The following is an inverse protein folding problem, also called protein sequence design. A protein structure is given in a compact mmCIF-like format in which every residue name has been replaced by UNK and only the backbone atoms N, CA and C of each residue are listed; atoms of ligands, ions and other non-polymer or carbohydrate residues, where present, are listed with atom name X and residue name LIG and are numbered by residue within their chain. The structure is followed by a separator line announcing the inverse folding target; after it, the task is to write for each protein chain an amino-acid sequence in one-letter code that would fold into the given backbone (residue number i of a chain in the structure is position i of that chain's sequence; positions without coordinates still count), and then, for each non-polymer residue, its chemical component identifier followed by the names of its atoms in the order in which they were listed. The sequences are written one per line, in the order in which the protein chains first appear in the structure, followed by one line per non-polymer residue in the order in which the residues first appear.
data_IF_834592247561
#
_entry.id   IF_834592247561
#
_cell.length_a   1.000
_cell.length_b   1.000
_cell.length_c   1.000
_cell.angle_alpha   90.00
_cell.angle_beta   90.00
_cell.angle_gamma   90.00
#
_symmetry.space_group_name_H-M   'P 1'
#
loop_
_entity.id
_entity.type
_entity.pdbx_description
1 polymer ?
#
# COMPACT_ATOMS: atom_id res chain seq x y z
N UNK A 1 -4.80 -28.57 -10.72
CA UNK A 1 -4.71 -27.50 -9.41
C UNK A 1 -6.00 -27.27 -8.84
N UNK A 2 -6.75 -27.21 -8.68
CA UNK A 2 -8.00 -26.23 -8.10
C UNK A 2 -7.52 -25.22 -7.74
N UNK A 3 -7.92 -24.18 -7.75
CA UNK A 3 -8.06 -22.79 -7.25
C UNK A 3 -9.00 -22.37 -5.77
N UNK A 4 -8.73 -21.32 -5.32
CA UNK A 4 -9.35 -21.08 -3.97
C UNK A 4 -9.73 -19.62 -4.62
N UNK A 5 -10.46 -19.04 -3.63
CA UNK A 5 -10.91 -17.86 -3.17
C UNK A 5 -9.21 -16.69 -2.97
N UNK A 6 -9.02 -15.79 -4.58
CA UNK A 6 -7.84 -15.28 -4.46
C UNK A 6 -8.60 -13.80 -4.10
N UNK A 7 -7.87 -13.23 -2.98
CA UNK A 7 -8.35 -12.15 -2.60
C UNK A 7 -6.58 -11.36 -2.35
N UNK A 8 -6.31 -10.21 -2.92
CA UNK A 8 -4.93 -9.49 -2.30
C UNK A 8 -5.19 -7.82 -3.15
N UNK A 9 -4.31 -7.24 -2.89
CA UNK A 9 -4.10 -5.61 -3.26
C UNK A 9 -3.16 -5.18 -4.00
N UNK A 10 -2.72 -4.32 -4.71
CA UNK A 10 -2.02 -3.93 -5.23
C UNK A 10 -2.08 -2.33 -5.18
N UNK A 11 -0.46 -1.97 -4.70
CA UNK A 11 -0.44 -0.58 -4.89
C UNK A 11 1.03 -0.28 -5.73
N UNK A 12 0.51 1.03 -6.31
CA UNK A 12 1.94 1.66 -7.37
C UNK A 12 2.06 2.31 -6.11
N UNK A 13 3.55 2.42 -5.76
CA UNK A 13 3.89 3.47 -5.15
C UNK A 13 5.14 3.57 -6.14
N UNK A 14 4.87 5.85 -6.26
CA UNK A 14 5.97 6.13 -7.56
C UNK A 14 7.27 6.76 -7.04
N UNK A 15 8.12 6.88 -7.69
CA UNK A 15 9.43 7.22 -7.64
C UNK A 15 9.68 8.75 -7.85
N UNK A 16 10.63 9.25 -7.51
CA UNK A 16 11.10 10.58 -7.62
C UNK A 16 12.19 10.26 -9.13
N UNK A 17 11.91 11.79 -9.87
CA UNK A 17 12.79 11.45 -10.87
C UNK A 17 13.83 10.61 -11.54
N UNK A 18 14.73 11.21 -10.06
CA UNK A 18 16.05 10.91 -10.23
C UNK A 18 16.48 9.47 -10.21
N UNK A 19 15.34 8.62 -10.02
CA UNK A 19 15.60 7.38 -9.10
C UNK A 19 14.07 6.28 -10.57
N UNK A 20 14.10 7.03 -11.31
CA UNK A 20 12.85 6.26 -12.26
C UNK A 20 13.30 5.16 -13.25
N UNK A 21 14.88 5.84 -13.47
CA UNK A 21 15.96 5.03 -14.40
C UNK A 21 16.69 3.80 -13.76
N UNK A 22 16.16 3.75 -12.51
CA UNK A 22 17.39 2.30 -11.71
C UNK A 22 17.06 0.67 -12.29
N UNK A 23 18.20 0.35 -12.09
CA UNK A 23 17.94 -1.35 -12.06
C UNK A 23 16.88 -1.51 -11.13
N UNK A 24 16.13 -2.86 -11.83
CA UNK A 24 14.81 -3.42 -10.95
C UNK A 24 15.03 -3.94 -9.78
N UNK A 25 14.21 -4.58 -9.00
CA UNK A 25 14.71 -4.90 -7.62
C UNK A 25 13.19 -5.46 -7.67
N UNK A 26 13.54 -6.61 -6.70
CA UNK A 26 12.29 -7.58 -6.00
C UNK A 26 12.65 -7.52 -4.86
N UNK A 27 12.03 -7.43 -3.73
CA UNK A 27 11.84 -7.96 -2.34
C UNK A 27 10.67 -8.94 -2.11
N UNK A 28 10.74 -10.10 -1.98
CA UNK A 28 9.42 -11.01 -0.97
C UNK A 28 9.86 -10.51 -0.05
N UNK A 29 8.68 -10.79 0.83
CA UNK A 29 8.31 -10.89 2.85
C UNK A 29 7.06 -11.86 2.51
N UNK A 30 7.49 -13.12 3.18
CA UNK A 30 6.91 -13.45 3.77
C UNK A 30 6.02 -13.10 5.13
N UNK A 31 5.08 -13.85 5.90
CA UNK A 31 4.06 -13.09 6.31
C UNK A 31 4.80 -13.27 7.79
N UNK A 32 5.73 -13.95 7.93
CA UNK A 32 6.66 -14.17 9.44
C UNK A 32 7.79 -13.25 9.41
N UNK A 33 7.97 -12.54 8.22
CA UNK A 33 9.15 -11.23 8.31
C UNK A 33 8.52 -10.14 8.97
N UNK A 34 7.18 -10.38 8.50
CA UNK A 34 6.09 -8.30 8.62
C UNK A 34 6.52 -8.23 10.24
N UNK A 35 6.41 -7.32 10.87
CA UNK A 35 6.93 -6.27 12.00
C UNK A 35 5.40 -6.59 12.49
N UNK A 36 5.11 -7.29 14.06
CA UNK A 36 3.69 -7.09 14.58
C UNK A 36 4.00 -6.04 15.76
N UNK A 37 2.86 -5.57 16.03
CA UNK A 37 2.81 -4.87 17.39
C UNK A 37 1.10 -4.67 17.61
N UNK A 38 0.60 -4.34 18.51
CA UNK A 38 -0.61 -3.91 19.03
C UNK A 38 -0.49 -3.01 20.27
N UNK A 39 -2.15 -2.36 20.15
CA UNK A 39 -2.56 -1.15 20.78
C UNK A 39 -2.11 -1.57 22.43
N UNK A 40 -1.82 -0.99 23.34
CA UNK A 40 -1.89 -1.78 24.32
C UNK A 40 -2.71 -2.46 25.51
N UNK A 41 -4.39 -1.59 24.83
CA UNK A 41 -5.16 -3.05 25.32
C UNK A 41 -5.25 -4.30 24.64
N UNK A 42 -4.47 -4.08 23.59
CA UNK A 42 -4.47 -5.90 22.68
C UNK A 42 -5.76 -5.36 21.70
N UNK A 43 -6.15 -4.31 21.85
CA UNK A 43 -7.59 -4.08 21.02
C UNK A 43 -7.52 -4.43 19.36
N UNK A 44 -6.05 -3.73 19.16
CA UNK A 44 -5.90 -3.93 17.52
C UNK A 44 -4.23 -4.34 17.14
N UNK A 45 -4.60 -5.39 16.36
CA UNK A 45 -2.97 -5.93 15.97
C UNK A 45 -2.79 -5.09 14.67
N UNK A 46 -1.86 -4.53 14.17
CA UNK A 46 -0.86 -4.15 13.37
C UNK A 46 0.40 -4.76 12.41
N UNK A 47 0.15 -4.96 11.30
CA UNK A 47 1.20 -5.95 10.61
C UNK A 47 1.79 -4.42 9.92
N UNK A 48 3.06 -3.94 10.38
CA UNK A 48 4.15 -3.34 9.54
C UNK A 48 4.76 -3.45 8.36
N UNK A 49 4.59 -3.51 7.20
CA UNK A 49 4.73 -4.03 6.01
C UNK A 49 6.18 -3.38 5.88
N UNK A 50 5.98 -2.39 5.43
CA UNK A 50 7.27 -0.69 5.19
C UNK A 50 6.86 0.16 6.26
N UNK A 51 8.12 1.30 6.47
CA UNK A 51 8.25 2.32 7.22
C UNK A 51 8.25 2.01 8.18
N UNK A 52 7.91 3.48 8.90
CA UNK A 52 8.05 3.90 10.61
C UNK A 52 6.67 3.68 10.96
N UNK A 53 6.34 3.28 12.56
CA UNK A 53 4.85 3.45 13.33
C UNK A 53 5.10 3.76 14.46
N UNK A 54 5.14 5.05 15.23
CA UNK A 54 5.33 4.82 16.33
C UNK A 54 6.75 4.45 16.93
N UNK A 55 8.19 4.48 16.18
CA UNK A 55 9.72 3.95 16.23
C UNK A 55 9.54 2.72 16.22
N UNK A 56 8.57 2.11 15.80
CA UNK A 56 8.61 0.48 15.21
C UNK A 56 8.26 0.58 13.53
N UNK A 57 10.10 -0.05 13.37
CA UNK A 57 10.12 -0.14 11.59
C UNK A 57 9.41 -1.37 11.06
N UNK A 58 9.15 -1.57 10.08
CA UNK A 58 8.99 -2.68 9.36
C UNK A 58 9.75 -2.80 8.22
N UNK A 59 9.85 -4.42 7.82
CA UNK A 59 11.47 -4.70 7.01
C UNK A 59 11.13 -4.28 5.81
N UNK A 60 10.32 -3.97 5.22
CA UNK A 60 9.73 -3.47 3.11
C UNK A 60 11.07 -2.66 3.26
N UNK A 61 12.11 -2.75 2.40
CA UNK A 61 12.95 -1.63 2.02
C UNK A 61 12.06 -0.45 1.09
N UNK A 62 11.97 0.97 1.15
CA UNK A 62 11.14 1.53 0.34
C UNK A 62 12.54 2.82 -0.69
N UNK A 63 11.90 3.22 -1.65
CA UNK A 63 12.86 3.92 -2.14
C UNK A 63 12.48 5.81 -1.93
N UNK A 64 11.04 5.87 -1.33
CA UNK A 64 10.19 6.63 -0.93
C UNK A 64 9.67 6.72 0.01
N UNK A 65 9.94 7.75 1.19
CA UNK A 65 9.21 7.64 2.79
C UNK A 65 8.47 7.13 2.92
N UNK A 66 7.72 5.97 3.00
CA UNK A 66 6.44 5.79 3.14
C UNK A 66 6.27 4.68 4.32
N UNK A 67 4.65 4.61 4.80
CA UNK A 67 4.68 3.73 5.43
C UNK A 67 3.06 2.74 4.86
N UNK A 68 2.83 1.35 4.66
CA UNK A 68 1.73 0.20 4.60
C UNK A 68 2.27 -0.70 5.88
N UNK A 69 0.41 -0.55 6.53
CA UNK A 69 0.48 -1.10 7.48
C UNK A 69 -0.91 -2.35 7.25
N UNK A 70 -0.80 -3.10 7.78
CA UNK A 70 -2.41 -3.73 7.94
C UNK A 70 -2.64 -4.12 9.16
N UNK A 71 -4.04 -3.43 9.73
CA UNK A 71 -4.49 -3.65 10.96
C UNK A 71 -5.66 -3.98 11.01
N UNK A 72 -6.17 -4.59 12.32
CA UNK A 72 -7.10 -5.31 12.30
C UNK A 72 -7.48 -5.18 14.11
N UNK A 73 -8.98 -4.44 13.83
CA UNK A 73 -9.42 -3.85 15.08
C UNK A 73 -9.98 -4.86 15.58
N UNK A 74 -10.42 -5.24 16.90
CA UNK A 74 -11.79 -6.12 17.45
C UNK A 74 -12.70 -5.28 17.86
N UNK A 75 -14.06 -6.35 17.49
CA UNK A 75 -15.29 -5.19 17.39
C UNK A 75 -15.03 -4.36 19.04
N UNK A 76 -15.93 -3.24 18.92
CA UNK A 76 -15.94 -2.56 19.97
C UNK A 76 -14.31 -1.52 20.31
N UNK A 77 -13.65 -2.09 20.14
CA UNK A 77 -11.99 -1.62 19.86
C UNK A 77 -11.98 -0.43 19.30
N UNK A 78 -10.87 0.69 20.12
CA UNK A 78 -10.66 2.47 19.08
C UNK A 78 -9.37 2.12 18.98
N UNK A 79 -8.53 2.03 17.85
CA UNK A 79 -7.14 2.41 17.70
C UNK A 79 -7.43 4.01 17.21
N UNK A 80 -6.05 4.53 18.11
CA UNK A 80 -5.83 5.81 18.22
C UNK A 80 -3.89 5.34 17.71
N UNK A 81 -3.21 5.66 16.65
CA UNK A 81 -2.12 5.68 16.16
C UNK A 81 -1.34 7.07 15.60
N UNK A 82 -0.23 7.08 16.39
CA UNK A 82 0.84 8.48 16.16
C UNK A 82 0.86 8.27 14.51
N UNK A 83 0.92 9.29 13.77
CA UNK A 83 1.65 9.75 12.53
C UNK A 83 2.26 10.79 11.87
N UNK A 84 2.96 10.33 11.18
CA UNK A 84 3.84 11.31 10.66
C UNK A 84 3.24 12.79 9.79
N UNK A 85 3.18 13.95 10.55
CA UNK A 85 2.04 14.97 9.73
C UNK A 85 3.15 15.74 8.25
N UNK A 86 4.40 15.11 8.41
CA UNK A 86 4.38 15.35 6.42
C UNK A 86 4.17 14.22 6.04
N UNK A 87 3.63 13.12 6.16
CA UNK A 87 2.71 12.25 5.22
C UNK A 87 1.42 12.38 4.94
N UNK A 88 1.28 12.15 3.69
CA UNK A 88 -0.35 11.90 3.25
C UNK A 88 -0.68 10.56 4.15
N UNK A 89 -2.17 10.67 4.85
CA UNK A 89 -2.65 9.17 5.08
C UNK A 89 -3.80 8.88 4.39
N UNK A 90 -3.61 7.78 4.58
CA UNK A 90 -4.95 7.33 3.80
C UNK A 90 -5.36 5.90 4.36
N UNK A 91 -6.39 5.13 4.67
CA UNK A 91 -7.22 4.59 5.34
C UNK A 91 -8.41 3.17 3.96
N UNK A 92 -7.58 1.86 4.02
CA UNK A 92 -8.74 1.67 3.42
C UNK A 92 -9.56 -0.03 4.03
N UNK A 93 -10.50 0.35 3.75
CA UNK A 93 -11.79 -1.03 4.58
C UNK A 93 -11.25 -2.30 3.59
N UNK A 94 -10.16 -3.74 4.33
CA UNK A 94 -10.71 -4.43 3.09
C UNK A 94 -11.67 -5.56 3.95
N UNK A 95 -11.78 -5.14 4.93
CA UNK A 95 -13.16 -6.08 5.72
C UNK A 95 -13.65 -5.86 6.34
N UNK A 96 -14.86 -5.97 7.11
CA UNK A 96 -15.92 -5.17 8.09
C UNK A 96 -15.90 -4.26 7.95
N UNK A 97 -16.80 -3.50 8.96
CA UNK A 97 -17.45 -2.32 9.02
C UNK A 97 -17.04 -1.45 11.00
N UNK A 98 -16.85 0.03 10.64
CA UNK A 98 -16.92 0.49 12.09
C UNK A 98 -16.59 1.98 11.49
N UNK A 99 -15.48 2.62 11.73
CA UNK A 99 -15.99 4.30 11.97
C UNK A 99 -14.14 4.94 11.74
N UNK A 100 -14.58 6.12 11.30
CA UNK A 100 -12.94 6.52 10.94
C UNK A 100 -13.06 8.32 11.31
N UNK A 101 -11.88 8.48 11.89
CA UNK A 101 -11.48 10.15 12.60
C UNK A 101 -12.63 10.16 14.10
N UNK A 102 -12.40 11.89 14.23
CA UNK A 102 -12.81 11.99 15.84
C UNK A 102 -14.31 12.07 15.43
N UNK A 103 -15.10 12.33 14.54
CA UNK A 103 -16.56 12.68 14.07
C UNK A 103 -17.53 11.26 13.77
N UNK A 104 -16.85 10.03 14.00
CA UNK A 104 -17.38 8.54 13.57
C UNK A 104 -17.73 8.84 12.35
N UNK A 105 -17.03 8.90 11.74
CA UNK A 105 -18.08 8.75 9.86
C UNK A 105 -18.11 7.22 9.41
N UNK A 106 -19.07 6.93 9.24
CA UNK A 106 -19.15 5.71 9.08
C UNK A 106 -18.55 4.88 8.00
N UNK A 107 -17.78 3.67 8.13
CA UNK A 107 -16.02 3.42 7.44
C UNK A 107 -16.44 1.78 7.11
N UNK A 108 -16.64 1.37 5.82
CA UNK A 108 -16.82 0.04 5.26
C UNK A 108 -16.31 -0.36 4.28
N UNK A 109 -16.13 -1.96 4.35
CA UNK A 109 -15.48 -2.51 2.78
C UNK A 109 -15.34 -1.73 1.47
N UNK A 110 -14.47 -1.52 1.36
CA UNK A 110 -14.58 -0.95 -0.18
C UNK A 110 -13.92 0.37 -0.12
N UNK A 111 -14.20 1.34 0.86
CA UNK A 111 -13.92 2.69 1.22
C UNK A 111 -12.50 3.26 1.51
N UNK A 112 -12.27 4.53 1.03
CA UNK A 112 -10.53 4.67 1.58
C UNK A 112 -11.20 5.99 2.06
N UNK A 113 -10.61 6.49 3.40
CA UNK A 113 -10.63 7.64 3.85
C UNK A 113 -9.62 8.00 3.37
N UNK A 114 -9.38 9.36 3.11
CA UNK A 114 -7.89 10.33 3.11
C UNK A 114 -8.20 11.58 4.12
N UNK A 115 -7.15 10.95 5.14
CA UNK A 115 -7.05 12.33 6.01
C UNK A 115 -6.48 13.62 5.79
N UNK A 116 -6.91 14.70 6.55
CA UNK A 116 -6.36 15.88 5.87
C UNK A 116 -4.78 15.66 7.36
N UNK A 117 -4.57 17.32 7.83
CA UNK A 117 -3.67 17.79 8.55
C UNK A 117 -3.92 17.29 10.33
N UNK A 118 -2.89 16.38 10.39
CA UNK A 118 -2.90 16.14 11.72
C UNK A 118 -1.57 15.02 12.36
N UNK A 119 -1.55 14.46 13.10
CA UNK A 119 -0.36 14.04 13.64
C UNK A 119 -1.08 12.20 14.06
N UNK A 120 -2.32 11.99 13.87
CA UNK A 120 -2.57 10.51 14.20
C UNK A 120 -3.76 10.15 13.55
N UNK A 121 -3.94 8.65 13.43
CA UNK A 121 -5.14 8.03 12.93
C UNK A 121 -5.82 7.38 13.63
N UNK A 122 -7.24 7.93 13.62
CA UNK A 122 -8.02 7.18 14.73
C UNK A 122 -8.96 6.50 14.14
N UNK A 123 -9.21 5.18 14.55
CA UNK A 123 -10.02 3.84 13.59
C UNK A 123 -11.06 3.27 14.73
N UNK A 124 -11.95 3.12 14.50
CA UNK A 124 -12.72 1.94 15.33
C UNK A 124 -13.46 0.60 15.01
N UNK A 125 -13.84 -0.21 15.40
CA UNK A 125 -14.61 -1.20 14.61
C UNK A 125 -15.99 -1.13 15.55
N UNK A 126 -16.61 -1.57 14.45
CA UNK A 126 -18.24 -1.62 14.98
C UNK A 126 -18.27 -2.55 16.45
N UNK A 127 -19.46 -2.50 17.12
CA UNK A 127 -19.86 -3.53 18.38
C UNK A 127 -19.56 -4.66 18.36
N UNK A 128 -19.86 -5.18 16.75
CA UNK A 128 -20.47 -6.58 16.67
C UNK A 128 -19.11 -7.29 15.27
N UNK A 129 -18.62 -6.48 14.56
CA UNK A 129 -18.07 -6.74 13.35
C UNK A 129 -16.41 -6.30 13.78
N UNK A 130 -15.25 -6.99 13.30
CA UNK A 130 -13.95 -6.65 13.64
C UNK A 130 -13.57 -5.49 12.06
N UNK A 131 -12.92 -4.65 12.10
CA UNK A 131 -12.31 -3.49 10.98
C UNK A 131 -10.66 -4.02 10.53
N UNK A 132 -11.25 -4.45 9.37
CA UNK A 132 -9.44 -4.57 8.74
C UNK A 132 -9.28 -3.71 7.63
N UNK A 133 -7.99 -2.87 7.97
CA UNK A 133 -7.94 -1.49 6.64
C UNK A 133 -5.87 -1.94 6.46
N UNK A 134 -6.07 -1.55 5.23
CA UNK A 134 -4.85 -0.89 4.98
C UNK A 134 -4.59 0.49 5.08
N UNK A 135 -3.86 0.62 5.99
CA UNK A 135 -2.71 2.12 6.49
C UNK A 135 -2.17 2.35 5.23
N UNK A 136 -2.05 3.56 4.90
CA UNK A 136 -0.88 3.77 3.62
C UNK A 136 -0.40 5.18 3.69
N UNK A 137 0.69 5.76 3.96
CA UNK A 137 1.47 7.16 3.86
C UNK A 137 2.59 7.08 3.24
N UNK A 138 2.91 8.29 2.99
CA UNK A 138 4.07 8.78 2.66
C UNK A 138 4.70 10.00 2.17
N UNK A 139 5.64 10.46 2.11
CA UNK A 139 6.00 11.84 1.91
C UNK A 139 5.60 12.38 0.49
N UNK A 140 5.32 12.97 0.31
CA UNK A 140 4.44 13.92 -0.99
C UNK A 140 6.20 14.17 -1.84
N UNK A 141 6.23 13.55 -3.28
CA UNK A 141 7.57 13.63 -3.64
C UNK A 141 7.50 15.12 -4.25
N UNK A 142 6.49 15.69 -4.86
CA UNK A 142 6.11 17.45 -4.82
C UNK A 142 6.98 17.31 -6.30
N UNK A 143 6.78 16.48 -7.15
CA UNK A 143 7.08 16.26 -8.31
C UNK A 143 5.78 16.23 -9.48
N UNK A 144 5.96 16.60 -11.00
CA UNK A 144 4.99 16.30 -12.17
C UNK A 144 5.22 14.77 -11.89
N UNK A 145 3.61 14.54 -12.47
CA UNK A 145 2.84 13.31 -12.58
C UNK A 145 2.78 13.13 -14.14
N UNK A 146 3.29 12.29 -15.15
CA UNK A 146 3.12 12.25 -16.18
C UNK A 146 2.85 10.75 -16.80
N UNK A 147 1.51 10.45 -16.79
CA UNK A 147 0.72 9.04 -17.10
C UNK A 147 0.27 8.82 -17.94
N UNK A 148 0.71 7.19 -18.48
CA UNK A 148 -0.09 6.72 -19.68
C UNK A 148 0.24 5.25 -20.14
N UNK A 149 -0.83 4.29 -19.67
CA UNK A 149 -0.91 3.20 -19.49
C UNK A 149 0.04 2.90 -18.27
N UNK A 150 1.18 1.65 -18.50
CA UNK A 150 2.09 1.41 -17.74
C UNK A 150 3.06 2.13 -17.32
N UNK A 151 3.44 3.15 -17.81
CA UNK A 151 4.44 4.30 -17.45
C UNK A 151 4.37 5.69 -16.93
N UNK A 152 4.84 6.11 -15.81
CA UNK A 152 5.02 6.82 -15.17
C UNK A 152 5.85 7.85 -14.83
N UNK A 153 6.19 9.08 -15.65
CA UNK A 153 7.23 9.95 -15.70
C UNK A 153 6.56 11.13 -15.65
N UNK A 154 7.85 12.05 -14.97
CA UNK A 154 7.41 13.40 -15.11
C UNK A 154 7.68 13.82 -16.27
N UNK A 155 7.62 13.84 -17.55
CA UNK A 155 7.39 14.73 -18.59
C UNK A 155 7.06 13.86 -19.75
N UNK A 156 6.30 14.34 -20.67
CA UNK A 156 5.42 14.25 -21.84
C UNK A 156 6.74 13.06 -23.00
N UNK A 157 7.17 13.68 -22.92
CA UNK A 157 8.96 13.28 -23.25
C UNK A 157 9.10 12.51 -23.15
N UNK A 158 9.84 12.05 -21.73
CA UNK A 158 9.79 10.61 -21.22
C UNK A 158 9.07 9.61 -21.34
N UNK A 159 7.64 10.12 -21.13
CA UNK A 159 6.57 8.87 -21.95
C UNK A 159 7.09 8.79 -23.12
N UNK A 160 7.17 9.52 -24.44
CA UNK A 160 7.29 8.69 -25.45
C UNK A 160 8.92 8.17 -25.17
N UNK A 161 9.68 8.39 -24.60
CA UNK A 161 10.52 7.46 -24.83
C UNK A 161 10.95 6.08 -24.37
N UNK A 162 10.43 6.53 -23.32
CA UNK A 162 9.69 4.75 -22.55
C UNK A 162 8.46 4.07 -23.61
N UNK A 163 7.73 4.66 -24.12
CA UNK A 163 7.03 3.90 -25.64
C UNK A 163 7.95 3.53 -26.60
N UNK A 164 8.81 4.49 -26.58
CA UNK A 164 9.96 3.43 -27.73
C UNK A 164 11.11 2.54 -27.58
N UNK A 165 11.12 2.93 -26.24
CA UNK A 165 12.31 1.59 -25.54
C UNK A 165 11.64 0.62 -25.49
N UNK A 166 9.94 0.62 -24.90
CA UNK A 166 9.16 -0.64 -25.04
C UNK A 166 9.14 -1.38 -26.06
N UNK A 167 8.55 -0.55 -27.40
CA UNK A 167 8.05 -1.19 -28.59
C UNK A 167 9.79 -1.72 -29.15
N UNK A 168 10.84 -1.51 -28.97
CA UNK A 168 12.33 -1.47 -29.49
C UNK A 168 12.74 -2.71 -28.41
N UNK A 169 11.88 -3.26 -28.13
CA UNK A 169 12.39 -4.74 -26.59
C UNK A 169 14.02 -3.76 -25.49
N UNK A 170 13.69 -2.68 -25.61
CA UNK A 170 14.94 -2.44 -24.36
C UNK A 170 14.95 -2.36 -23.01
N UNK A 171 13.36 -2.35 -22.62
CA UNK A 171 12.92 -2.22 -21.13
C UNK A 171 13.23 -3.91 -20.61
N UNK A 172 14.60 -4.66 -21.01
CA UNK A 172 14.45 -5.57 -20.70
C UNK A 172 13.79 -7.14 -21.25
N UNK A 173 14.17 -8.70 -20.78
CA UNK A 173 13.54 -9.28 -21.10
C UNK A 173 13.21 -10.60 -20.25
N UNK A 174 12.45 -11.19 -20.15
CA UNK A 174 11.75 -12.17 -19.24
C UNK A 174 12.65 -13.52 -19.61
N UNK A 175 12.93 -13.80 -19.03
CA UNK A 175 13.69 -15.37 -19.23
C UNK A 175 12.60 -16.56 -19.93
N UNK A 176 13.16 -17.22 -20.91
CA UNK A 176 12.42 -17.98 -21.69
C UNK A 176 11.64 -19.40 -20.57
N UNK A 177 12.67 -19.35 -19.36
CA UNK A 177 12.38 -20.57 -18.42
C UNK A 177 11.74 -19.94 -17.04
N UNK A 178 11.02 -18.52 -17.17
CA UNK A 178 9.99 -18.07 -16.48
C UNK A 178 8.62 -18.38 -16.21
N UNK A 179 8.25 -17.67 -14.93
CA UNK A 179 7.17 -18.39 -14.72
C UNK A 179 6.00 -17.57 -15.78
N UNK A 180 5.06 -18.67 -16.82
CA UNK A 180 4.48 -17.98 -17.26
C UNK A 180 2.95 -17.74 -17.39
N UNK A 181 2.65 -16.56 -17.53
CA UNK A 181 0.68 -16.43 -17.22
C UNK A 181 -0.14 -17.29 -17.70
N UNK A 182 -0.25 -17.79 -16.48
CA UNK A 182 -1.82 -18.43 -16.42
C UNK A 182 -2.59 -18.59 -17.75
N UNK A 183 -2.48 -19.29 -18.96
CA UNK A 183 -3.12 -19.23 -19.77
C UNK A 183 -4.46 -20.17 -19.83
N UNK A 184 -5.94 -19.92 -19.35
CA UNK A 184 -6.61 -20.95 -19.36
C UNK A 184 -7.11 -21.26 -20.51
N UNK A 185 -7.60 -22.77 -20.52
CA UNK A 185 -8.09 -23.14 -21.82
C UNK A 185 -8.66 -22.44 -22.71
N UNK A 186 -8.24 -22.12 -24.20
CA UNK A 186 -8.69 -21.20 -25.41
C UNK A 186 -10.07 -21.61 -25.61
N UNK A 187 -11.38 -21.12 -25.23
CA UNK A 187 -12.28 -20.73 -26.05
C UNK A 187 -12.23 -21.19 -27.29
#
# INVERSE_FOLDING_TARGET
VSGGLFHGLQLWVNLPAKQKMISPAYQNLDADLVKLFTTPDAGTLVRLIAGDIAGITGPGSTRTPIVMAHATILPGSRMVLPWNPLFNALAHVVKGSGFVGIDHHSFVVGQTAVFGTGDTITLEASAHEALDVILLGGQPIGEPVEQYGPFVMNTRAELQQAFDDYQRGRLGTVPAGGVQPFRGPRK
#
